data_IF_180350883847
#
_entry.id   IF_180350883847
#
_cell.length_a   1.000
_cell.length_b   1.000
_cell.length_c   1.000
_cell.angle_alpha   90.00
_cell.angle_beta   90.00
_cell.angle_gamma   90.00
#
_symmetry.space_group_name_H-M   'P 1'
#
loop_
_entity.id
_entity.type
_entity.pdbx_description
1 polymer ?
#
# COMPACT_ATOMS: atom_id res chain seq x y z
N UNK A 1 -17.63 -12.26 25.33
CA UNK A 1 -17.53 -11.51 24.22
C UNK A 1 -16.25 -10.28 24.54
N UNK A 2 -15.07 -11.03 23.79
CA UNK A 2 -13.80 -10.11 23.84
C UNK A 2 -13.65 -10.19 22.30
N UNK A 3 -13.78 -9.34 21.99
CA UNK A 3 -13.74 -8.67 20.35
C UNK A 3 -12.13 -7.58 20.67
N UNK A 4 -11.42 -7.72 20.74
CA UNK A 4 -10.10 -7.24 20.88
C UNK A 4 -9.99 -6.06 19.69
N UNK A 5 -10.08 -4.76 19.83
CA UNK A 5 -10.51 -4.48 17.82
C UNK A 5 -8.81 -4.38 17.40
N UNK A 6 -8.76 -4.24 16.25
CA UNK A 6 -7.66 -4.50 15.17
C UNK A 6 -6.44 -3.38 15.76
N UNK A 7 -5.21 -3.38 16.15
CA UNK A 7 -4.13 -3.40 15.87
C UNK A 7 -3.85 -2.49 14.69
N UNK A 8 -4.10 -1.32 14.20
CA UNK A 8 -4.27 -0.46 12.96
C UNK A 8 -2.14 -0.36 13.06
N UNK A 9 -1.39 -1.17 12.37
CA UNK A 9 -0.18 -1.11 12.16
C UNK A 9 0.44 0.72 11.62
N UNK A 10 0.77 1.16 11.49
CA UNK A 10 1.75 2.77 11.23
C UNK A 10 3.15 1.75 9.82
N UNK A 11 2.31 0.80 9.20
CA UNK A 11 3.90 0.52 8.62
C UNK A 11 4.75 -1.03 9.11
N UNK A 12 5.57 -1.76 8.40
CA UNK A 12 6.30 -3.00 8.63
C UNK A 12 6.84 -2.76 9.88
N UNK A 13 7.17 -1.56 9.79
CA UNK A 13 8.91 -1.33 11.07
C UNK A 13 8.04 -1.02 12.27
N UNK A 14 6.84 -1.04 12.44
CA UNK A 14 6.35 -0.70 13.66
C UNK A 14 5.80 -2.26 14.17
N UNK A 15 4.84 -3.06 13.46
CA UNK A 15 4.71 -4.47 13.26
C UNK A 15 6.53 -5.18 13.95
N UNK A 16 7.36 -4.80 13.52
CA UNK A 16 9.16 -5.25 13.55
C UNK A 16 9.48 -4.96 15.33
N UNK A 17 9.29 -3.33 15.42
CA UNK A 17 9.65 -3.15 16.91
C UNK A 17 8.71 -3.50 17.75
N UNK A 18 6.99 -3.72 17.60
CA UNK A 18 6.38 -4.71 18.61
C UNK A 18 6.70 -6.00 18.42
N UNK A 19 6.93 -6.67 17.81
CA UNK A 19 7.17 -8.05 18.14
C UNK A 19 8.56 -8.57 18.67
N UNK A 20 9.79 -7.41 18.72
CA UNK A 20 10.72 -7.35 19.25
C UNK A 20 10.57 -7.22 20.71
N UNK A 21 10.00 -6.14 21.05
CA UNK A 21 9.46 -5.52 22.54
C UNK A 21 8.75 -6.49 23.40
N UNK A 22 7.51 -7.59 22.48
CA UNK A 22 6.96 -8.67 22.81
C UNK A 22 8.07 -9.58 23.39
N UNK A 23 8.91 -10.22 22.71
CA UNK A 23 9.40 -11.29 23.14
C UNK A 23 10.69 -10.63 24.42
N UNK A 24 10.92 -9.18 25.11
CA UNK A 24 11.88 -8.63 25.32
C UNK A 24 13.31 -8.61 24.67
N UNK A 25 13.43 -8.63 23.30
CA UNK A 25 14.91 -8.75 22.63
C UNK A 25 15.68 -7.88 22.45
N UNK A 26 16.41 -7.14 22.56
CA UNK A 26 17.45 -6.68 21.43
C UNK A 26 17.46 -6.11 19.96
N UNK A 27 17.26 -5.23 19.46
CA UNK A 27 17.55 -5.24 18.21
C UNK A 27 18.90 -5.47 17.55
N UNK A 28 18.80 -6.74 17.35
CA UNK A 28 20.10 -7.29 16.72
C UNK A 28 19.94 -8.48 15.64
N UNK A 29 20.86 -8.96 14.67
CA UNK A 29 20.36 -9.90 13.72
C UNK A 29 20.24 -11.11 14.46
N UNK A 30 20.35 -11.67 15.50
CA UNK A 30 20.32 -12.63 16.15
C UNK A 30 18.51 -12.50 16.65
N UNK A 31 17.97 -11.37 16.78
CA UNK A 31 16.71 -11.15 17.22
C UNK A 31 15.75 -11.54 16.33
N UNK A 32 16.37 -10.39 15.00
CA UNK A 32 15.11 -10.69 13.80
C UNK A 32 15.33 -11.94 13.60
N UNK A 33 16.53 -12.66 13.50
CA UNK A 33 15.87 -14.28 13.04
C UNK A 33 15.14 -14.79 13.70
N UNK A 34 14.88 -14.97 14.59
CA UNK A 34 13.85 -15.44 16.00
C UNK A 34 12.75 -15.16 16.22
N UNK A 35 12.17 -13.57 15.07
CA UNK A 35 10.72 -12.89 15.40
C UNK A 35 10.49 -12.67 13.54
N UNK A 36 11.63 -13.68 12.62
CA UNK A 36 11.11 -13.54 11.23
C UNK A 36 9.68 -14.41 10.69
N UNK A 37 9.62 -15.22 11.61
CA UNK A 37 8.53 -16.55 11.62
C UNK A 37 7.12 -15.95 11.85
N UNK A 38 7.10 -15.17 13.04
CA UNK A 38 5.85 -14.62 13.81
C UNK A 38 5.72 -13.38 13.04
N UNK A 39 6.94 -12.54 12.34
CA UNK A 39 6.41 -11.45 11.18
C UNK A 39 5.47 -12.01 9.99
N UNK A 40 6.54 -13.38 9.12
CA UNK A 40 5.60 -13.59 7.84
C UNK A 40 4.44 -14.60 8.34
N UNK A 41 4.05 -15.11 9.45
CA UNK A 41 2.69 -15.87 9.79
C UNK A 41 1.91 -14.46 10.44
N UNK A 42 1.62 -13.34 10.95
CA UNK A 42 1.23 -12.09 11.44
C UNK A 42 1.15 -11.75 9.89
N UNK A 43 1.64 -11.70 8.67
CA UNK A 43 1.37 -10.95 6.94
C UNK A 43 0.47 -12.10 6.77
N UNK A 44 0.56 -13.47 6.77
CA UNK A 44 -0.48 -14.25 6.41
C UNK A 44 -1.67 -14.28 6.78
N UNK A 45 -1.82 -13.97 7.74
CA UNK A 45 -3.04 -14.30 8.78
C UNK A 45 -3.89 -12.75 9.25
N UNK A 46 -3.15 -11.37 9.15
CA UNK A 46 -3.88 -10.97 9.20
C UNK A 46 -4.60 -10.08 7.99
N UNK A 47 -6.00 -9.78 8.45
CA UNK A 47 -7.02 -9.32 6.85
C UNK A 47 -6.66 -7.64 7.02
N UNK A 48 -6.06 -7.12 7.96
CA UNK A 48 -5.38 -5.93 7.94
C UNK A 48 -4.56 -5.59 7.32
N UNK A 49 -3.95 -5.83 6.61
CA UNK A 49 -2.72 -5.18 5.63
C UNK A 49 -3.75 -5.02 3.98
N UNK A 50 -4.21 -3.75 3.70
CA UNK A 50 -4.79 -3.33 2.66
C UNK A 50 -3.55 -4.11 1.59
N UNK A 51 -3.92 -4.18 0.37
CA UNK A 51 -3.22 -4.24 -0.85
C UNK A 51 -2.18 -3.49 -1.45
N UNK A 52 -2.23 -2.34 -1.08
CA UNK A 52 -1.21 -1.18 -1.51
C UNK A 52 -0.33 -0.91 -0.58
N UNK A 53 -0.60 -1.32 0.68
CA UNK A 53 0.93 -1.14 1.59
C UNK A 53 1.20 -3.04 1.73
N UNK A 54 0.73 -3.81 1.11
CA UNK A 54 1.13 -5.43 0.87
C UNK A 54 2.76 -5.38 0.56
N UNK A 55 3.20 -4.76 -0.44
CA UNK A 55 4.15 -4.59 -1.00
C UNK A 55 5.58 -4.23 0.35
N UNK A 56 5.24 -3.01 0.50
CA UNK A 56 6.19 -2.80 1.76
C UNK A 56 6.64 -4.03 2.95
N UNK A 57 5.19 -4.52 3.12
CA UNK A 57 5.63 -5.23 4.34
C UNK A 57 6.28 -7.01 4.01
N UNK A 58 6.04 -7.10 1.93
CA UNK A 58 7.01 -8.16 1.48
C UNK A 58 8.18 -7.95 1.50
N UNK A 59 8.53 -6.63 0.83
CA UNK A 59 10.30 -6.19 1.37
C UNK A 59 10.66 -6.40 2.29
N UNK A 60 10.15 -5.66 3.64
CA UNK A 60 11.11 -6.30 5.08
C UNK A 60 10.73 -7.77 5.46
N UNK A 61 9.36 -8.65 4.80
CA UNK A 61 9.66 -10.05 5.21
C UNK A 61 10.78 -10.80 4.11
N UNK A 62 10.96 -10.58 3.48
CA UNK A 62 12.18 -11.08 2.48
C UNK A 62 13.70 -10.64 3.10
N UNK A 63 13.89 -9.32 3.39
CA UNK A 63 14.93 -9.32 4.51
C UNK A 63 15.18 -10.02 5.46
N UNK A 64 13.86 -9.96 6.08
CA UNK A 64 14.34 -10.93 7.36
C UNK A 64 13.96 -12.72 7.10
N UNK A 65 14.17 -13.26 6.48
CA UNK A 65 14.26 -14.46 5.62
C UNK A 65 15.81 -14.63 5.39
N UNK A 66 16.04 -13.18 4.79
CA UNK A 66 17.63 -13.11 4.31
C UNK A 66 18.75 -13.23 5.57
N UNK A 67 18.04 -12.96 6.28
CA UNK A 67 18.53 -12.65 7.86
C UNK A 67 18.53 -14.03 8.80
N UNK A 68 17.39 -14.99 8.80
CA UNK A 68 17.20 -15.96 9.14
C UNK A 68 18.21 -16.89 8.18
N UNK A 69 17.97 -17.10 7.07
CA UNK A 69 18.67 -17.71 6.56
C UNK A 69 20.17 -17.65 6.81
N UNK A 70 21.17 -16.57 6.81
CA UNK A 70 22.17 -16.70 6.85
C UNK A 70 22.68 -16.84 8.55
N UNK A 71 21.84 -16.17 9.42
CA UNK A 71 21.86 -16.52 10.89
C UNK A 71 22.27 -18.53 11.09
N UNK A 72 21.11 -18.66 10.07
CA UNK A 72 21.36 -20.63 9.91
C UNK A 72 22.61 -21.18 9.23
N UNK A 73 22.80 -20.59 8.28
CA UNK A 73 23.76 -21.09 6.94
C UNK A 73 25.25 -19.78 7.19
N UNK A 74 26.09 -19.49 7.93
CA UNK A 74 27.06 -18.33 7.89
C UNK A 74 28.20 -18.46 6.83
N UNK A 75 28.16 -19.45 5.81
CA UNK A 75 29.39 -19.80 5.38
C UNK A 75 28.96 -19.71 3.72
N UNK A 76 27.23 -19.33 3.53
CA UNK A 76 27.00 -19.22 2.53
C UNK A 76 27.30 -18.04 1.62
N UNK A 77 27.24 -16.84 2.20
CA UNK A 77 26.92 -15.32 1.83
C UNK A 77 28.01 -14.70 2.44
N UNK A 78 29.06 -14.40 1.72
CA UNK A 78 29.50 -13.34 2.06
C UNK A 78 29.21 -11.87 1.96
N UNK A 79 28.69 -11.79 1.03
CA UNK A 79 28.28 -10.57 0.30
C UNK A 79 27.12 -9.43 0.62
N UNK A 80 25.70 -10.17 1.33
CA UNK A 80 25.02 -9.07 1.77
C UNK A 80 24.89 -8.81 2.98
N UNK A 81 26.03 -8.45 3.82
CA UNK A 81 26.28 -8.10 5.39
C UNK A 81 25.45 -6.76 5.76
N UNK A 82 25.63 -5.65 4.46
CA UNK A 82 25.19 -4.64 4.11
C UNK A 82 23.34 -4.41 4.25
N UNK A 83 22.80 -5.37 3.41
CA UNK A 83 21.37 -4.83 4.05
C UNK A 83 20.83 -4.98 5.00
N UNK A 84 21.73 -6.46 5.77
CA UNK A 84 21.10 -6.21 7.19
C UNK A 84 21.28 -5.34 8.27
N UNK A 85 22.98 -5.41 8.56
CA UNK A 85 22.96 -3.77 8.85
C UNK A 85 21.91 -2.56 8.66
N UNK A 86 21.57 -2.21 7.31
CA UNK A 86 21.10 -0.90 7.24
C UNK A 86 19.49 -1.09 8.05
N UNK A 87 18.73 -2.50 7.94
CA UNK A 87 17.48 -3.00 8.44
C UNK A 87 17.87 -2.58 10.16
N UNK A 88 18.91 -2.99 11.02
CA UNK A 88 18.99 -3.01 11.80
C UNK A 88 18.97 -1.44 12.35
N UNK A 89 19.53 -0.65 11.69
CA UNK A 89 19.85 0.58 11.97
C UNK A 89 18.79 1.36 11.75
N UNK A 90 17.60 0.76 10.56
CA UNK A 90 16.58 1.62 10.51
C UNK A 90 15.35 1.36 11.14
N UNK A 91 15.77 0.56 11.61
CA UNK A 91 14.96 0.15 13.20
C UNK A 91 15.04 0.80 14.19
N UNK A 92 16.18 1.17 14.56
CA UNK A 92 16.93 1.62 16.03
C UNK A 92 16.26 3.20 16.00
N UNK A 93 16.61 3.77 14.41
CA UNK A 93 15.99 4.93 14.05
C UNK A 93 14.93 4.99 14.53
N UNK A 94 13.96 4.35 13.56
CA UNK A 94 12.48 4.15 14.09
C UNK A 94 12.35 3.96 15.44
N UNK A 95 12.98 3.23 16.45
CA UNK A 95 12.55 3.03 17.84
C UNK A 95 12.59 4.85 18.17
N UNK A 96 14.16 5.29 18.24
CA UNK A 96 14.14 6.08 18.83
C UNK A 96 13.09 7.62 18.04
N UNK A 97 12.98 7.26 16.72
CA UNK A 97 11.46 8.14 16.82
C UNK A 97 10.04 8.16 17.59
N UNK A 98 9.69 6.82 17.51
CA UNK A 98 8.60 6.48 18.44
C UNK A 98 8.68 7.31 19.60
N UNK A 99 10.19 6.77 20.39
CA UNK A 99 9.87 7.53 22.05
C UNK A 99 10.36 8.83 22.22
N UNK A 100 10.90 9.46 21.01
CA UNK A 100 10.62 11.24 21.24
C UNK A 100 8.86 11.63 20.57
N UNK A 101 8.52 10.70 19.89
CA UNK A 101 6.78 11.07 19.51
C UNK A 101 5.91 11.33 20.72
N UNK A 102 6.25 9.79 21.60
CA UNK A 102 5.83 9.69 23.06
C UNK A 102 5.62 10.53 23.96
N UNK A 103 7.07 11.66 23.93
CA UNK A 103 8.02 12.68 24.63
C UNK A 103 6.48 13.63 24.28
N UNK A 104 6.74 14.17 22.80
CA UNK A 104 6.39 15.12 22.43
C UNK A 104 4.87 15.11 22.83
N UNK A 105 4.16 14.01 22.16
CA UNK A 105 2.33 13.89 22.42
C UNK A 105 1.87 13.98 24.12
N UNK A 106 3.22 14.10 25.42
CA UNK A 106 2.94 14.14 26.54
C UNK A 106 3.16 15.92 26.45
N UNK A 107 3.90 16.17 26.09
CA UNK A 107 4.21 17.53 25.94
C UNK A 107 3.01 18.81 25.59
N UNK A 108 2.57 17.94 23.85
CA UNK A 108 1.14 18.50 23.57
C UNK A 108 -0.28 18.19 24.13
N UNK A 109 -0.04 16.79 25.07
CA UNK A 109 -1.14 16.79 26.19
C UNK A 109 -0.73 17.55 27.06
N UNK A 110 -0.16 18.13 27.68
CA UNK A 110 -0.55 19.03 28.78
C UNK A 110 -1.41 20.28 28.88
N UNK A 111 -1.58 20.55 27.31
CA UNK A 111 -2.29 21.29 26.90
C UNK A 111 -2.11 23.07 27.31
N UNK A 112 -0.43 23.27 27.10
CA UNK A 112 -0.25 24.64 27.43
C UNK A 112 0.12 25.29 26.26
N UNK A 113 -1.12 25.41 25.72
CA UNK A 113 -1.32 26.36 24.54
C UNK A 113 -1.40 27.58 24.45
N UNK A 114 -1.86 28.34 26.07
CA UNK A 114 -1.60 29.42 25.99
C UNK A 114 -0.26 30.15 26.25
N UNK A 115 0.53 30.27 25.65
CA UNK A 115 1.62 31.63 25.80
C UNK A 115 1.20 32.93 25.99
N UNK A 116 1.62 33.75 26.90
CA UNK A 116 1.28 34.97 27.23
C UNK A 116 2.38 35.47 25.66
N UNK A 117 1.29 36.80 25.16
CA UNK A 117 1.68 37.75 24.44
C UNK A 117 2.95 38.61 24.85
N UNK A 118 3.75 39.27 24.22
CA UNK A 118 5.01 39.87 24.72
C UNK A 118 4.35 41.18 24.84
N UNK A 119 4.39 41.33 26.10
CA UNK A 119 3.44 42.47 26.40
C UNK A 119 3.83 44.12 25.67
N UNK A 120 3.32 44.46 24.95
CA UNK A 120 3.86 46.08 25.04
C UNK A 120 3.35 47.24 26.00
N UNK A 121 3.83 47.36 26.58
CA UNK A 121 3.36 48.40 27.30
C UNK A 121 3.29 49.96 27.03
N UNK A 122 3.98 50.04 26.03
CA UNK A 122 3.87 51.42 25.37
C UNK A 122 2.36 51.79 24.67
N UNK A 123 1.65 50.64 24.48
CA UNK A 123 0.38 51.09 23.48
C UNK A 123 -0.57 50.86 24.80
N UNK A 124 -0.85 50.55 26.01
CA UNK A 124 -1.83 50.80 27.23
C UNK A 124 -1.69 52.29 27.49
N UNK A 125 -0.42 52.90 27.58
CA UNK A 125 0.09 54.34 28.04
C UNK A 125 -0.76 54.94 27.11
N UNK A 126 -0.46 54.56 26.11
CA UNK A 126 -1.43 55.60 24.63
C UNK A 126 -2.82 55.51 24.63
N UNK A 127 -3.68 56.20 24.60
CA UNK A 127 -4.94 56.05 25.40
C UNK A 127 -5.66 56.35 23.52
N UNK A 128 -4.79 55.60 22.63
CA UNK A 128 -5.01 55.78 21.58
C UNK A 128 -5.24 54.61 20.73
N UNK A 129 -5.99 53.89 19.86
CA UNK A 129 -6.00 52.79 19.14
C UNK A 129 -4.99 52.48 17.71
N UNK A 130 -4.00 52.65 18.39
CA UNK A 130 -2.54 52.15 17.77
C UNK A 130 -2.57 50.65 17.49
N UNK A 131 -2.35 50.01 16.08
CA UNK A 131 -2.00 49.20 15.96
C UNK A 131 -1.02 48.71 15.78
N UNK A 132 -0.43 47.96 16.87
CA UNK A 132 0.92 47.60 17.01
C UNK A 132 1.29 46.19 16.89
N UNK A 133 1.91 46.13 15.67
CA UNK A 133 2.42 44.42 15.41
C UNK A 133 3.68 44.13 16.68
N UNK A 134 4.08 42.89 16.94
CA UNK A 134 5.18 42.38 17.60
C UNK A 134 6.38 43.02 16.76
N UNK A 135 7.45 42.69 17.37
CA UNK A 135 8.72 43.20 16.52
C UNK A 135 9.64 42.49 16.15
N UNK A 136 8.97 41.59 15.71
CA UNK A 136 10.10 40.75 15.22
C UNK A 136 8.66 40.25 14.15
N UNK A 137 7.80 41.15 13.61
CA UNK A 137 6.85 40.41 12.70
C UNK A 137 7.54 41.77 11.30
N UNK A 138 7.83 40.89 9.81
CA UNK A 138 7.30 41.68 8.95
C UNK A 138 6.74 41.91 8.12
N UNK A 139 6.68 42.90 6.93
CA UNK A 139 5.74 42.29 5.88
C UNK A 139 5.30 40.99 5.19
N UNK A 140 6.94 40.24 4.86
CA UNK A 140 6.70 38.95 4.22
C UNK A 140 6.28 38.07 4.95
N UNK A 141 6.75 37.89 6.57
CA UNK A 141 5.74 37.00 7.40
C UNK A 141 4.07 37.05 7.16
N UNK A 142 3.38 38.17 6.96
CA UNK A 142 2.02 38.56 7.16
C UNK A 142 1.51 37.93 5.71
N UNK A 143 2.08 38.00 4.53
CA UNK A 143 1.92 37.20 3.28
C UNK A 143 2.21 36.40 3.26
N UNK A 144 3.01 35.29 3.91
CA UNK A 144 3.23 34.01 3.78
C UNK A 144 1.91 33.49 4.90
N UNK A 145 1.45 34.04 6.38
CA UNK A 145 -0.26 33.66 6.65
C UNK A 145 -0.57 33.94 5.85
N UNK A 146 -1.11 34.91 4.99
CA UNK A 146 -2.11 35.18 4.20
C UNK A 146 -2.40 34.26 3.20
N UNK A 147 -1.84 33.62 2.80
CA UNK A 147 -0.81 32.70 2.19
C UNK A 147 -1.32 31.21 2.63
N UNK A 148 -1.21 30.70 3.65
CA UNK A 148 -1.33 29.89 4.35
C UNK A 148 -2.42 29.67 4.74
N UNK A 149 -3.74 30.99 5.14
CA UNK A 149 -4.52 31.29 5.74
C UNK A 149 -5.83 30.53 4.61
N UNK A 150 -5.47 31.24 3.27
CA UNK A 150 -5.60 30.82 2.09
C UNK A 150 -5.98 29.89 1.54
N UNK A 151 -4.67 29.06 2.00
CA UNK A 151 -4.69 27.27 1.50
C UNK A 151 -5.31 26.43 2.32
N UNK A 152 -5.63 26.73 3.37
CA UNK A 152 -6.51 26.22 4.95
C UNK A 152 -8.11 26.68 4.50
N UNK A 153 -8.44 27.96 3.85
CA UNK A 153 -9.83 28.20 3.61
C UNK A 153 -10.16 27.73 2.24
N UNK A 154 -9.10 26.95 1.60
CA UNK A 154 -9.10 26.69 -0.03
C UNK A 154 -10.05 25.35 0.78
N UNK A 155 -11.40 24.95 0.02
CA UNK A 155 -11.83 23.71 0.40
C UNK A 155 -10.68 22.64 -0.47
N UNK A 156 -10.43 21.58 0.19
CA UNK A 156 -9.60 20.38 -0.29
C UNK A 156 -10.19 20.06 -1.68
N UNK A 157 -9.52 20.44 -2.53
CA UNK A 157 -9.07 20.42 -3.85
C UNK A 157 -10.22 18.60 -3.82
N UNK A 158 -11.35 18.68 -4.61
CA UNK A 158 -12.35 17.76 -4.88
C UNK A 158 -11.33 17.28 -5.40
N UNK A 159 -10.12 16.33 -5.17
CA UNK A 159 -10.20 14.83 -5.66
C UNK A 159 -10.58 14.85 -6.41
N UNK A 160 -10.71 15.06 -8.56
CA UNK A 160 -11.38 14.42 -9.10
C UNK A 160 -12.21 13.18 -8.34
N UNK A 161 -13.32 13.07 -8.28
CA UNK A 161 -13.70 11.97 -8.14
C UNK A 161 -13.53 10.88 -9.31
N UNK A 162 -12.48 10.21 -9.27
CA UNK A 162 -12.39 10.04 -10.45
C UNK A 162 -12.93 8.74 -10.48
N UNK A 163 -14.02 9.48 -11.41
CA UNK A 163 -15.04 8.76 -11.31
C UNK A 163 -15.05 7.14 -11.10
N UNK A 164 -15.91 6.75 -10.01
CA UNK A 164 -15.49 5.31 -9.66
C UNK A 164 -16.25 4.74 -10.51
N UNK A 165 -15.16 3.91 -11.40
CA UNK A 165 -15.35 3.77 -12.39
C UNK A 165 -15.68 1.85 -12.25
N UNK A 166 -16.96 2.12 -12.20
CA UNK A 166 -18.43 0.90 -11.65
C UNK A 166 -17.08 -0.22 -11.20
N UNK A 167 -16.84 -0.70 -10.21
CA UNK A 167 -15.80 -1.61 -9.78
C UNK A 167 -16.42 -2.52 -10.78
N UNK A 168 -15.59 -3.09 -12.07
CA UNK A 168 -16.27 -3.77 -12.99
C UNK A 168 -15.12 -4.94 -12.29
N UNK A 169 -15.98 -6.26 -11.94
CA UNK A 169 -15.80 -7.28 -11.35
C UNK A 169 -15.18 -8.06 -12.27
N UNK A 170 -13.83 -8.66 -12.67
CA UNK A 170 -14.08 -9.75 -13.47
C UNK A 170 -14.85 -10.98 -13.38
N UNK A 171 -15.05 -11.58 -12.63
CA UNK A 171 -16.70 -12.68 -12.80
C UNK A 171 -17.71 -12.15 -13.59
N UNK A 172 -18.34 -10.96 -13.74
CA UNK A 172 -19.16 -10.61 -14.44
C UNK A 172 -18.80 -10.35 -15.65
N UNK A 173 -17.38 -10.02 -16.19
CA UNK A 173 -17.11 -10.28 -17.06
C UNK A 173 -16.62 -12.04 -18.32
N UNK A 174 -16.30 -12.46 -16.72
CA UNK A 174 -16.49 -14.09 -17.22
C UNK A 174 -17.49 -14.51 -17.90
N UNK A 175 -18.46 -14.63 -17.08
CA UNK A 175 -19.96 -14.69 -17.14
C UNK A 175 -20.55 -13.98 -18.62
N UNK A 176 -19.96 -12.41 -19.09
CA UNK A 176 -20.34 -12.86 -20.37
C UNK A 176 -19.83 -12.98 -21.34
N UNK A 177 -18.50 -13.28 -21.38
CA UNK A 177 -17.60 -14.31 -22.17
C UNK A 177 -18.44 -15.46 -22.41
N UNK A 178 -18.64 -16.09 -21.36
CA UNK A 178 -19.13 -17.60 -21.65
C UNK A 178 -20.79 -17.62 -22.05
N UNK A 179 -21.39 -16.52 -21.76
CA UNK A 179 -22.64 -16.44 -22.19
C UNK A 179 -22.34 -16.25 -23.89
N UNK A 180 -21.74 -14.98 -24.10
CA UNK A 180 -21.14 -15.00 -26.15
C UNK A 180 -21.04 -16.54 -26.29
N UNK A 181 -20.05 -17.24 -25.73
CA UNK A 181 -19.46 -17.85 -26.39
C UNK A 181 -20.51 -19.04 -26.14
N UNK A 182 -21.69 -19.06 -25.52
CA UNK A 182 -22.64 -20.28 -25.38
C UNK A 182 -23.16 -20.36 -26.85
N UNK A 183 -23.69 -19.48 -27.28
CA UNK A 183 -24.58 -18.93 -29.35
C UNK A 183 -23.29 -19.56 -30.01
N UNK A 184 -21.55 -19.12 -29.89
CA UNK A 184 -21.26 -19.03 -31.00
C UNK A 184 -20.06 -20.20 -31.24
N UNK A 185 -19.53 -20.95 -32.02
CA UNK A 185 -18.37 -21.87 -32.38
C UNK A 185 -17.21 -21.15 -32.10
N UNK A 186 -17.06 -19.96 -32.28
CA UNK A 186 -15.87 -18.78 -32.37
C UNK A 186 -15.97 -18.01 -32.21
N UNK A 187 -15.45 -16.88 -31.47
CA UNK A 187 -15.24 -15.02 -31.10
C UNK A 187 -14.40 -14.60 -31.43
N UNK A 188 -14.28 -13.44 -31.81
CA UNK A 188 -12.84 -12.38 -31.50
C UNK A 188 -12.87 -12.15 -30.06
N UNK A 189 -12.20 -11.87 -29.61
CA UNK A 189 -11.76 -10.82 -28.53
C UNK A 189 -12.04 -9.01 -28.93
N UNK A 190 -11.95 -9.21 -29.53
CA UNK A 190 -12.26 -7.43 -30.43
C UNK A 190 -13.46 -7.10 -30.54
N UNK A 191 -14.82 -8.49 -30.70
CA UNK A 191 -15.99 -8.04 -30.60
C UNK A 191 -16.58 -7.71 -28.70
N UNK A 192 -15.77 -8.40 -28.08
CA UNK A 192 -15.86 -8.44 -26.55
C UNK A 192 -15.41 -6.83 -26.49
N UNK A 193 -14.72 -6.16 -26.82
CA UNK A 193 -14.10 -5.05 -26.47
C UNK A 193 -14.94 -3.53 -26.93
N UNK A 194 -15.64 -4.02 -28.08
CA UNK A 194 -16.46 -3.63 -28.57
C UNK A 194 -17.77 -2.32 -27.22
N UNK A 195 -17.83 -3.39 -26.40
CA UNK A 195 -18.66 -2.96 -25.19
C UNK A 195 -18.12 -2.13 -24.43
N UNK A 196 -16.92 -1.97 -24.29
CA UNK A 196 -15.95 -1.69 -23.24
C UNK A 196 -15.51 -0.30 -23.08
N UNK A 197 -16.31 0.56 -22.28
CA UNK A 197 -16.52 2.01 -22.08
C UNK A 197 -15.10 2.42 -21.38
N UNK A 198 -14.52 2.08 -21.20
CA UNK A 198 -13.17 2.20 -19.96
C UNK A 198 -11.96 1.56 -20.44
N UNK A 199 -10.70 2.33 -20.43
CA UNK A 199 -9.51 1.66 -20.31
C UNK A 199 -9.06 0.41 -19.24
N UNK A 200 -9.93 0.80 -17.93
CA UNK A 200 -10.43 -0.18 -17.20
C UNK A 200 -11.17 -1.01 -17.41
N UNK A 201 -12.40 -1.03 -17.97
CA UNK A 201 -12.79 -2.35 -18.57
C UNK A 201 -12.11 -3.27 -19.97
N UNK A 202 -11.31 -2.59 -20.31
CA UNK A 202 -10.95 -3.63 -21.68
C UNK A 202 -9.81 -4.49 -20.67
N UNK A 203 -8.70 -3.47 -19.73
CA UNK A 203 -7.94 -4.52 -18.62
C UNK A 203 -8.72 -5.87 -18.11
N UNK A 204 -9.85 -5.43 -17.55
CA UNK A 204 -10.52 -6.49 -17.13
C UNK A 204 -11.32 -7.06 -17.89
N UNK A 205 -11.36 -6.99 -18.89
CA UNK A 205 -11.94 -7.78 -20.02
C UNK A 205 -10.91 -8.58 -20.20
N UNK A 206 -9.41 -8.56 -20.86
CA UNK A 206 -8.43 -9.49 -20.90
C UNK A 206 -7.88 -9.91 -19.98
N UNK A 207 -8.54 -9.85 -18.52
CA UNK A 207 -8.05 -10.62 -17.78
C UNK A 207 -9.14 -11.88 -17.36
N UNK A 208 -10.47 -11.55 -17.76
CA UNK A 208 -10.91 -12.54 -17.22
C UNK A 208 -10.54 -13.69 -18.77
N UNK A 209 -10.46 -13.09 -19.89
CA UNK A 209 -9.87 -13.96 -21.06
C UNK A 209 -9.17 -15.26 -20.54
N UNK A 210 -8.24 -14.68 -19.86
CA UNK A 210 -6.29 -15.04 -19.77
C UNK A 210 -7.06 -16.28 -18.20
N UNK A 211 -7.99 -15.55 -17.38
CA UNK A 211 -9.02 -16.64 -16.60
C UNK A 211 -9.50 -17.60 -16.92
N UNK A 212 -10.25 -17.64 -17.78
CA UNK A 212 -10.86 -18.60 -18.76
C UNK A 212 -9.79 -19.57 -19.34
N UNK A 213 -8.73 -19.01 -20.07
CA UNK A 213 -8.03 -19.56 -20.38
C UNK A 213 -7.49 -20.72 -19.52
N UNK A 214 -7.13 -20.28 -18.63
CA UNK A 214 -6.62 -20.88 -17.05
C UNK A 214 -7.29 -22.00 -16.62
N UNK A 215 -8.52 -21.66 -16.47
CA UNK A 215 -9.49 -22.77 -16.31
C UNK A 215 -9.59 -23.48 -16.91
N UNK A 216 -8.92 -23.78 -18.19
CA UNK A 216 -9.09 -24.60 -19.31
C UNK A 216 -11.04 -24.59 -19.97
N UNK A 217 -11.51 -23.61 -19.82
CA UNK A 217 -13.02 -23.46 -20.32
C UNK A 217 -12.90 -22.87 -22.01
N UNK A 218 -11.97 -22.19 -22.28
CA UNK A 218 -11.64 -21.41 -23.57
C UNK A 218 -10.21 -21.67 -24.16
N UNK A 219 -10.32 -21.91 -25.38
CA UNK A 219 -9.29 -22.10 -26.51
C UNK A 219 -8.80 -20.53 -26.98
N UNK A 220 -7.33 -19.95 -26.97
CA UNK A 220 -7.30 -18.93 -27.69
C UNK A 220 -6.44 -19.47 -28.74
N UNK A 221 -6.53 -18.57 -29.30
CA UNK A 221 -5.35 -18.55 -31.14
C UNK A 221 -5.25 -16.76 -31.71
N UNK A 222 -4.27 -16.89 -31.83
CA UNK A 222 -3.22 -15.77 -31.92
C UNK A 222 -2.38 -15.98 -32.92
N UNK A 223 -2.52 -15.71 -34.02
CA UNK A 223 -1.23 -15.71 -35.42
C UNK A 223 -0.32 -15.14 -35.26
N UNK A 224 -0.10 -13.83 -35.10
CA UNK A 224 0.86 -12.82 -34.88
C UNK A 224 0.64 -12.26 -33.82
N UNK A 225 1.96 -11.34 -33.16
CA UNK A 225 2.00 -10.23 -32.07
C UNK A 225 0.85 -9.11 -32.55
N UNK A 226 0.21 -8.74 -31.62
CA UNK A 226 -0.80 -8.05 -31.83
C UNK A 226 -1.62 -8.12 -32.81
N UNK A 227 -1.68 -9.15 -33.17
CA UNK A 227 -2.79 -9.83 -34.05
C UNK A 227 -4.46 -10.02 -33.60
N UNK A 228 -5.63 -10.32 -33.96
CA UNK A 228 -6.89 -10.54 -33.51
C UNK A 228 -6.46 -11.97 -32.70
N UNK A 229 -7.02 -11.86 -31.65
CA UNK A 229 -7.16 -13.37 -30.49
C UNK A 229 -8.78 -13.60 -30.47
N UNK A 230 -8.39 -14.68 -31.17
CA UNK A 230 -9.88 -15.63 -31.56
C UNK A 230 -10.00 -17.02 -30.52
N UNK A 231 -11.42 -16.77 -29.71
CA UNK A 231 -11.71 -17.32 -28.36
C UNK A 231 -12.77 -18.77 -29.48
N UNK A 232 -12.40 -19.94 -28.79
CA UNK A 232 -13.47 -21.05 -29.02
C UNK A 232 -13.71 -21.20 -27.41
N UNK A 233 -14.27 -22.73 -27.49
CA UNK A 233 -14.63 -23.34 -26.46
C UNK A 233 -13.84 -24.45 -26.28
N UNK A 234 -12.82 -24.78 -24.97
CA UNK A 234 -12.34 -25.82 -24.87
C UNK A 234 -12.94 -27.03 -25.17
N UNK A 235 -12.70 -27.91 -26.54
CA UNK A 235 -13.07 -29.27 -26.58
C UNK A 235 -11.65 -30.04 -26.12
N UNK A 236 -12.11 -30.74 -25.47
CA UNK A 236 -10.98 -32.03 -24.93
C UNK A 236 -11.50 -32.91 -25.98
N UNK A 237 -10.22 -32.65 -26.83
CA UNK A 237 -9.93 -33.46 -27.89
C UNK A 237 -9.75 -34.95 -27.28
N UNK A 238 -10.74 -36.07 -27.31
CA UNK A 238 -10.44 -37.37 -27.42
C UNK A 238 -9.18 -37.79 -28.17
N UNK A 239 -7.76 -37.99 -27.17
CA UNK A 239 -6.96 -38.57 -27.95
C UNK A 239 -7.08 -40.22 -28.55
N UNK A 240 -7.53 -40.06 -29.66
CA UNK A 240 -7.46 -41.49 -30.06
C UNK A 240 -6.53 -42.40 -30.00
N UNK A 241 -6.44 -43.37 -28.85
CA UNK A 241 -5.59 -44.04 -29.44
C UNK A 241 -5.66 -44.93 -30.28
N UNK A 242 -4.42 -44.82 -31.16
CA UNK A 242 -4.04 -45.79 -32.12
C UNK A 242 -4.08 -46.60 -32.15
N UNK A 243 -4.96 -47.16 -32.84
CA UNK A 243 -4.99 -48.51 -33.31
C UNK A 243 -3.26 -48.74 -34.11
N UNK A 244 -2.77 -49.23 -33.24
CA UNK A 244 -1.37 -50.54 -33.82
C UNK A 244 -1.68 -51.89 -33.90
N UNK A 245 -1.39 -52.40 -35.11
CA UNK A 245 -1.92 -53.48 -35.75
C UNK A 245 -3.15 -53.59 -36.95
#
# INVERSE_FOLDING_TARGET
MLNFKLEKFEGPLSLLLKLIEKEELDITQISLAKIADQYIDYIRTSPNITPDNMADFLLVASRLLLIKSRALLPYLYPEEEKEIEELEEQLRMYKEYVEAMKKINVMIGKKKFMFAREFNRKVILAEANLFSPPKNIKAEDLAMIFVDLLTRLQPPEKLEEGTIDDLIKIEDKILSIQRMLADRIMLSFNQILVEAKSKTEIIVSFLAMLELMRQKEVNLVQEELFSEILISKYEETLRDEGANV
#
